data_IF_904761529477
#
_entry.id   IF_904761529477
#
_cell.length_a   1.000
_cell.length_b   1.000
_cell.length_c   1.000
_cell.angle_alpha   90.00
_cell.angle_beta   90.00
_cell.angle_gamma   90.00
#
_symmetry.space_group_name_H-M   'P 1'
#
loop_
_entity.id
_entity.type
_entity.pdbx_description
1 polymer ?
#
# COMPACT_ATOMS: atom_id res chain seq x y z
N UNK A 1 17.98 41.88 32.65
CA UNK A 1 18.91 41.91 31.37
C UNK A 1 20.31 41.07 31.89
N UNK A 2 20.44 39.85 31.43
CA UNK A 2 20.18 39.57 30.05
C UNK A 2 21.58 39.36 29.44
N UNK A 3 22.72 38.07 29.94
CA UNK A 3 24.02 37.49 28.98
C UNK A 3 23.44 36.41 29.26
N UNK A 4 22.64 35.42 28.99
CA UNK A 4 22.64 33.89 28.79
C UNK A 4 23.50 33.97 27.08
N UNK A 5 24.48 34.29 26.71
CA UNK A 5 25.50 34.05 25.94
C UNK A 5 25.49 32.35 25.79
N UNK A 6 24.74 31.93 25.16
CA UNK A 6 24.93 30.55 24.68
C UNK A 6 25.28 30.67 22.93
N UNK A 7 26.47 30.17 23.25
CA UNK A 7 27.76 30.15 22.31
C UNK A 7 28.09 28.95 21.91
N UNK A 8 27.89 27.97 20.08
CA UNK A 8 28.12 26.88 19.77
C UNK A 8 30.14 27.24 19.92
N UNK A 9 30.63 26.48 20.56
CA UNK A 9 31.96 26.38 20.36
C UNK A 9 32.36 25.47 19.29
N UNK A 10 32.53 25.33 18.18
CA UNK A 10 33.15 24.76 16.86
C UNK A 10 35.03 25.30 16.84
N UNK A 11 35.40 24.20 17.27
CA UNK A 11 36.96 24.18 17.30
C UNK A 11 37.82 23.29 16.13
N UNK A 12 38.08 23.27 14.76
CA UNK A 12 38.28 22.40 14.14
C UNK A 12 40.07 22.59 13.84
N UNK A 13 40.45 21.42 14.66
CA UNK A 13 42.08 22.03 14.36
C UNK A 13 42.90 20.96 14.76
N UNK A 14 43.98 20.23 14.04
CA UNK A 14 44.90 19.08 14.43
C UNK A 14 45.23 18.63 15.95
N UNK A 15 45.10 19.41 16.61
CA UNK A 15 45.65 19.19 18.23
C UNK A 15 45.09 20.76 19.08
N UNK A 16 43.86 20.66 19.98
CA UNK A 16 43.46 21.22 21.03
C UNK A 16 44.05 21.09 21.97
N UNK A 17 44.20 21.96 22.82
CA UNK A 17 44.58 22.30 24.04
C UNK A 17 44.88 23.32 25.03
N UNK A 18 43.96 23.42 25.90
CA UNK A 18 43.43 23.95 27.12
C UNK A 18 44.16 24.20 28.37
N UNK A 19 44.70 25.21 28.87
CA UNK A 19 45.40 25.24 30.09
C UNK A 19 44.62 26.14 30.92
N UNK A 20 44.03 25.36 32.15
CA UNK A 20 43.08 26.30 32.93
C UNK A 20 43.28 25.32 34.20
N UNK A 21 43.51 26.27 35.61
CA UNK A 21 43.21 26.05 37.27
C UNK A 21 41.92 25.53 37.30
N UNK A 22 41.23 25.64 36.45
CA UNK A 22 39.61 25.56 36.72
C UNK A 22 39.32 25.40 35.50
N UNK A 23 38.99 24.24 34.93
CA UNK A 23 38.03 24.23 33.61
C UNK A 23 36.71 23.65 33.84
N UNK A 24 35.97 24.37 34.13
CA UNK A 24 33.93 24.24 34.02
C UNK A 24 33.44 24.45 33.08
N UNK A 25 32.42 23.28 32.33
CA UNK A 25 31.50 23.55 31.33
C UNK A 25 30.21 23.00 32.24
N UNK A 26 29.34 24.63 32.13
CA UNK A 26 28.06 24.35 32.39
C UNK A 26 27.26 24.49 31.02
N UNK A 27 26.62 23.02 30.81
CA UNK A 27 25.69 22.48 29.86
C UNK A 27 24.41 22.38 30.04
N UNK A 28 23.18 23.32 29.47
CA UNK A 28 21.90 22.48 30.27
C UNK A 28 21.58 21.45 29.33
N UNK A 29 22.22 20.58 28.78
CA UNK A 29 22.23 19.15 28.15
C UNK A 29 23.32 18.39 28.05
N UNK A 30 23.15 17.02 27.22
CA UNK A 30 24.38 16.29 26.96
C UNK A 30 25.85 17.10 26.31
N UNK A 31 26.60 17.04 26.76
CA UNK A 31 28.22 17.65 26.53
C UNK A 31 28.87 16.12 25.70
N UNK A 32 29.01 16.03 24.33
CA UNK A 32 29.60 15.03 23.61
C UNK A 32 30.61 15.80 23.21
N UNK A 33 31.65 14.92 23.23
CA UNK A 33 33.34 14.97 22.67
C UNK A 33 33.60 13.76 21.68
N UNK A 34 34.05 14.32 20.25
CA UNK A 34 33.83 13.40 19.17
C UNK A 34 35.36 13.46 18.82
N UNK A 35 36.48 12.78 18.90
CA UNK A 35 37.57 12.37 18.78
C UNK A 35 37.59 11.45 17.52
N UNK A 36 38.65 11.32 16.15
CA UNK A 36 38.74 10.29 15.57
C UNK A 36 39.79 9.47 15.69
N UNK A 37 40.43 9.99 16.95
CA UNK A 37 41.77 8.76 17.84
C UNK A 37 41.70 9.80 18.90
N UNK A 38 41.75 10.28 19.84
CA UNK A 38 41.86 9.81 21.45
C UNK A 38 41.27 11.56 21.92
N UNK A 39 40.28 10.99 22.83
CA UNK A 39 40.18 12.11 24.09
C UNK A 39 40.71 11.81 24.86
N UNK A 40 41.59 12.87 25.90
CA UNK A 40 42.59 12.66 27.12
C UNK A 40 41.86 13.64 27.87
N UNK A 41 41.01 13.54 29.22
CA UNK A 41 40.71 14.71 30.31
C UNK A 41 41.90 14.29 31.61
N UNK A 42 42.31 15.04 31.56
CA UNK A 42 43.41 15.38 32.89
C UNK A 42 43.07 16.61 34.28
N UNK A 43 42.71 16.02 35.25
CA UNK A 43 42.46 16.83 36.25
C UNK A 43 43.33 16.37 37.54
N UNK A 44 42.60 17.30 38.88
CA UNK A 44 43.60 16.83 39.83
C UNK A 44 43.62 15.28 40.62
N UNK A 45 42.69 14.46 40.16
CA UNK A 45 42.55 13.06 40.41
C UNK A 45 42.57 12.41 39.05
N UNK A 46 43.45 11.41 38.95
CA UNK A 46 43.97 10.57 37.64
C UNK A 46 43.28 10.75 36.53
N UNK A 47 44.00 11.34 35.70
CA UNK A 47 43.19 11.72 34.31
C UNK A 47 42.57 10.53 33.79
N UNK A 48 41.77 10.71 33.25
CA UNK A 48 40.90 9.54 31.94
C UNK A 48 41.12 9.80 30.63
N UNK A 49 41.55 8.44 29.93
CA UNK A 49 42.22 8.29 28.54
C UNK A 49 41.23 7.31 27.99
N UNK A 50 40.51 8.20 26.83
CA UNK A 50 39.65 6.84 26.21
C UNK A 50 40.13 6.81 24.61
N UNK A 51 40.74 5.47 24.33
CA UNK A 51 41.21 5.14 23.21
C UNK A 51 39.97 4.01 22.53
N UNK A 52 39.73 4.66 21.06
CA UNK A 52 39.18 3.41 20.24
C UNK A 52 39.57 1.86 20.50
N UNK A 53 40.93 1.74 20.64
CA UNK A 53 41.23 0.59 20.51
C UNK A 53 41.82 0.18 22.51
N UNK A 54 41.52 0.40 23.37
CA UNK A 54 41.70 0.15 24.35
C UNK A 54 41.88 -1.19 25.14
N UNK A 55 42.59 -1.99 24.98
CA UNK A 55 42.62 -2.83 25.10
C UNK A 55 41.27 -3.03 26.68
N UNK A 56 40.89 -3.77 26.11
CA UNK A 56 39.54 -4.47 27.01
C UNK A 56 39.81 -5.34 27.71
N UNK A 57 40.28 -5.05 29.16
CA UNK A 57 41.02 -6.12 30.44
C UNK A 57 40.02 -6.59 30.34
N UNK A 58 39.34 -7.59 29.33
CA UNK A 58 38.64 -8.98 29.43
C UNK A 58 39.72 -9.97 30.09
N UNK A 59 39.46 -10.47 31.68
CA UNK A 59 40.11 -11.13 32.25
C UNK A 59 40.51 -12.67 31.59
N UNK A 60 42.15 -12.71 31.02
CA UNK A 60 42.68 -13.54 30.40
C UNK A 60 41.97 -14.96 30.36
N UNK A 61 41.47 -15.20 31.48
CA UNK A 61 40.67 -16.88 31.83
C UNK A 61 39.67 -17.00 31.38
N UNK A 62 38.37 -15.97 31.11
CA UNK A 62 37.15 -16.37 30.46
C UNK A 62 37.03 -15.27 29.74
N UNK A 63 36.62 -15.86 28.27
CA UNK A 63 35.74 -15.42 27.30
C UNK A 63 34.16 -14.59 27.64
N UNK A 64 34.07 -13.48 27.88
CA UNK A 64 32.81 -12.65 28.23
C UNK A 64 31.52 -13.69 26.77
N UNK A 65 30.69 -13.81 27.42
CA UNK A 65 30.17 -14.39 26.29
C UNK A 65 28.25 -13.78 26.35
N UNK A 66 28.15 -13.70 25.07
CA UNK A 66 26.51 -12.93 25.60
C UNK A 66 25.78 -14.58 25.28
N UNK A 67 24.24 -14.15 26.08
CA UNK A 67 23.52 -15.23 27.08
C UNK A 67 22.17 -15.08 26.03
N UNK A 68 22.00 -14.27 25.65
CA UNK A 68 20.34 -13.83 25.47
C UNK A 68 20.73 -12.52 24.60
N UNK A 69 19.88 -12.65 23.07
CA UNK A 69 19.86 -12.01 21.71
C UNK A 69 18.27 -11.52 21.58
N UNK A 70 17.67 -10.28 21.78
CA UNK A 70 16.21 -10.40 21.65
C UNK A 70 15.94 -9.30 20.39
N UNK A 71 14.93 -9.65 19.86
CA UNK A 71 14.47 -8.63 18.41
C UNK A 71 12.82 -8.39 18.60
N UNK A 72 12.57 -7.61 17.37
CA UNK A 72 10.99 -7.95 17.26
C UNK A 72 10.68 -9.36 16.37
N UNK A 73 9.04 -9.86 16.56
CA UNK A 73 8.98 -10.81 16.05
C UNK A 73 8.80 -11.19 14.62
N UNK A 74 8.54 -9.90 13.92
CA UNK A 74 8.49 -9.54 12.50
C UNK A 74 9.57 -8.68 12.29
N UNK A 75 10.43 -8.32 10.92
CA UNK A 75 11.18 -6.97 10.57
C UNK A 75 10.65 -7.41 9.12
N UNK A 76 10.25 -5.56 8.31
CA UNK A 76 10.21 -5.38 7.19
C UNK A 76 11.12 -5.63 6.26
N UNK A 77 11.45 -6.08 5.33
CA UNK A 77 12.62 -6.15 4.29
C UNK A 77 12.65 -4.40 3.48
N UNK A 78 14.00 -4.34 3.77
CA UNK A 78 14.75 -3.17 3.16
C UNK A 78 14.32 -1.82 4.47
N UNK A 79 13.18 -2.23 5.50
CA UNK A 79 13.60 -1.38 6.79
C UNK A 79 14.52 -1.72 7.63
N UNK A 80 14.51 -0.55 8.75
CA UNK A 80 16.04 -0.92 9.84
C UNK A 80 15.03 -1.18 11.40
N UNK A 81 15.50 -2.39 12.15
CA UNK A 81 15.30 -2.28 13.39
C UNK A 81 16.25 -2.85 14.35
N UNK A 82 15.62 -2.91 15.65
CA UNK A 82 16.30 -2.12 16.64
C UNK A 82 16.44 -3.70 17.04
N UNK A 83 17.58 -4.71 16.93
CA UNK A 83 18.00 -5.88 18.26
C UNK A 83 18.64 -5.57 19.33
N UNK A 84 18.99 -6.57 20.18
CA UNK A 84 19.53 -6.53 21.82
C UNK A 84 20.57 -7.39 22.20
N UNK A 85 21.24 -7.15 22.72
CA UNK A 85 22.02 -8.26 23.77
C UNK A 85 21.58 -8.16 25.02
N UNK A 86 20.83 -8.50 25.84
CA UNK A 86 20.61 -8.52 27.05
C UNK A 86 20.91 -9.65 28.43
N UNK A 87 22.24 -10.48 27.93
CA UNK A 87 22.12 -11.04 29.24
C UNK A 87 23.43 -11.41 29.07
N UNK A 88 24.57 -11.56 29.95
CA UNK A 88 25.89 -11.85 29.47
C UNK A 88 26.28 -12.91 30.55
N UNK A 89 27.48 -13.73 30.06
CA UNK A 89 28.37 -14.23 31.19
C UNK A 89 28.53 -13.85 32.66
N UNK A 90 28.57 -12.66 32.72
CA UNK A 90 28.93 -11.21 34.00
C UNK A 90 28.81 -10.09 33.53
N UNK A 91 29.15 -9.09 34.88
CA UNK A 91 28.46 -7.96 34.67
C UNK A 91 29.45 -7.44 33.42
N UNK A 92 29.24 -6.65 32.60
CA UNK A 92 29.85 -5.81 32.20
C UNK A 92 29.61 -4.06 31.70
N UNK A 93 30.54 -3.48 32.27
CA UNK A 93 30.11 -2.00 31.64
C UNK A 93 29.75 -1.32 30.23
N UNK A 94 28.73 -0.80 30.18
CA UNK A 94 28.62 -0.13 29.14
C UNK A 94 29.52 0.20 27.98
N UNK A 95 30.39 0.78 28.68
CA UNK A 95 31.43 1.37 27.31
C UNK A 95 32.26 -0.08 26.93
N UNK A 96 32.20 -1.33 27.14
CA UNK A 96 32.59 -2.81 27.19
C UNK A 96 31.27 -3.23 25.68
N UNK A 97 30.37 -2.85 26.57
CA UNK A 97 29.59 -3.14 25.73
C UNK A 97 29.15 -2.98 24.26
N UNK A 98 29.80 -1.58 23.96
CA UNK A 98 29.78 -0.98 22.71
C UNK A 98 30.48 -1.72 21.75
N UNK A 99 31.49 -2.87 22.35
CA UNK A 99 32.68 -3.85 21.89
C UNK A 99 31.84 -4.89 20.97
N UNK A 100 30.30 -5.31 21.27
CA UNK A 100 29.91 -6.10 20.79
C UNK A 100 29.42 -5.82 19.39
N UNK A 101 30.03 -7.33 18.95
CA UNK A 101 30.14 -7.24 17.24
C UNK A 101 28.69 -8.24 16.95
N UNK A 102 27.91 -7.84 16.04
CA UNK A 102 26.61 -8.33 15.79
C UNK A 102 26.73 -9.27 13.81
N UNK A 103 25.91 -9.94 13.75
CA UNK A 103 26.06 -10.87 12.71
C UNK A 103 24.55 -11.04 12.17
N UNK A 104 24.16 -11.55 10.85
CA UNK A 104 22.85 -11.83 10.41
C UNK A 104 23.16 -13.68 9.82
N UNK A 105 22.14 -14.17 9.97
CA UNK A 105 21.56 -15.26 8.52
C UNK A 105 20.29 -15.16 7.77
N UNK A 106 20.28 -15.71 6.80
CA UNK A 106 19.30 -16.38 6.51
C UNK A 106 18.82 -17.25 5.86
N UNK A 107 19.33 -18.16 6.39
CA UNK A 107 19.67 -19.65 6.35
C UNK A 107 19.96 -20.56 7.49
N UNK A 108 19.28 -20.15 8.34
CA UNK A 108 19.22 -20.49 9.94
C UNK A 108 20.43 -20.63 10.31
N UNK A 109 21.54 -19.70 10.10
CA UNK A 109 22.95 -20.10 10.86
C UNK A 109 23.48 -20.94 9.85
N UNK A 110 23.84 -21.33 8.56
CA UNK A 110 24.27 -21.94 8.10
C UNK A 110 25.55 -21.38 7.15
N UNK A 111 25.01 -19.54 7.04
CA UNK A 111 26.12 -18.75 6.67
C UNK A 111 25.75 -17.40 7.45
N UNK A 112 27.08 -17.03 7.90
CA UNK A 112 26.65 -15.93 9.45
C UNK A 112 27.32 -15.16 8.62
N UNK A 113 26.95 -13.84 8.18
CA UNK A 113 27.52 -12.82 7.75
C UNK A 113 27.71 -11.29 8.53
N UNK A 114 28.67 -11.34 9.13
CA UNK A 114 28.96 -10.01 9.91
C UNK A 114 28.30 -8.80 9.48
N UNK A 115 27.84 -7.75 10.09
CA UNK A 115 27.85 -6.10 9.71
C UNK A 115 28.80 -5.50 9.65
N UNK A 116 29.14 -5.04 8.15
CA UNK A 116 30.19 -4.08 8.09
C UNK A 116 30.44 -3.22 8.94
N UNK A 117 29.06 -2.44 8.94
CA UNK A 117 28.96 -0.77 9.62
C UNK A 117 27.55 -0.80 10.97
N UNK A 118 28.09 0.44 11.25
CA UNK A 118 26.65 1.07 11.86
C UNK A 118 27.60 0.89 13.28
N UNK A 119 27.12 1.86 14.36
CA UNK A 119 27.51 1.80 15.65
C UNK A 119 26.72 0.98 17.04
N UNK A 120 27.25 0.46 17.79
CA UNK A 120 26.55 -0.49 18.65
C UNK A 120 26.66 0.74 19.85
N UNK A 121 25.18 0.78 19.96
CA UNK A 121 24.93 1.48 21.59
C UNK A 121 25.20 0.76 23.09
N UNK A 122 25.10 1.13 23.80
CA UNK A 122 25.11 0.70 25.00
C UNK A 122 24.04 1.37 26.37
N UNK A 123 23.44 0.87 26.90
CA UNK A 123 23.20 1.60 28.51
C UNK A 123 22.37 0.60 29.00
N UNK A 124 22.81 0.59 30.42
CA UNK A 124 22.10 -0.13 31.53
C UNK A 124 22.56 -1.62 31.11
N UNK A 125 23.37 -1.71 30.75
CA UNK A 125 23.80 -3.78 30.67
C UNK A 125 23.42 -4.07 29.68
N UNK A 126 22.71 -3.58 28.30
CA UNK A 126 22.31 -3.68 27.32
C UNK A 126 23.57 -3.22 26.44
N UNK A 127 23.56 -3.96 25.36
CA UNK A 127 23.55 -3.64 23.92
C UNK A 127 22.76 -3.99 22.66
N UNK A 128 22.50 -2.62 22.33
CA UNK A 128 21.55 -2.11 21.23
C UNK A 128 22.68 -2.50 19.53
N UNK A 129 21.68 -2.63 18.75
CA UNK A 129 22.04 -2.62 17.25
C UNK A 129 20.82 -2.35 16.28
N UNK A 130 21.02 -1.33 15.45
CA UNK A 130 20.52 -1.52 14.88
C UNK A 130 20.41 -1.79 13.09
N UNK A 131 19.62 -2.49 12.98
CA UNK A 131 19.80 -3.02 11.28
C UNK A 131 18.88 -3.50 10.64
N UNK A 132 19.26 -2.99 9.09
CA UNK A 132 18.81 -2.64 8.10
C UNK A 132 18.89 -4.69 7.55
N UNK A 133 17.36 -5.00 7.62
CA UNK A 133 17.20 -6.30 6.92
C UNK A 133 17.06 -5.93 5.19
N UNK A 134 18.30 -6.56 4.60
CA UNK A 134 18.08 -6.76 3.04
C UNK A 134 18.86 -7.60 2.67
N UNK A 135 18.43 -8.08 1.34
CA UNK A 135 19.01 -8.79 0.33
C UNK A 135 18.53 -10.08 0.91
N UNK A 136 17.44 -10.72 1.33
CA UNK A 136 17.33 -11.72 1.19
C UNK A 136 16.06 -12.18 0.44
N UNK A 137 16.46 -12.96 -0.82
CA UNK A 137 15.60 -13.43 -1.78
C UNK A 137 15.21 -15.43 -1.26
N UNK A 138 15.75 -15.86 -0.23
CA UNK A 138 15.30 -17.12 -0.45
C UNK A 138 14.21 -17.98 0.82
N UNK A 139 14.89 -17.00 2.30
CA UNK A 139 14.16 -17.47 3.91
C UNK A 139 13.19 -16.22 4.06
N UNK A 140 12.11 -16.78 4.42
CA UNK A 140 11.17 -16.22 4.97
C UNK A 140 11.58 -15.19 6.67
N UNK A 141 12.65 -15.35 6.95
CA UNK A 141 12.94 -15.37 8.37
C UNK A 141 14.44 -14.92 8.42
N UNK A 142 14.90 -14.17 9.30
CA UNK A 142 16.42 -13.39 9.42
C UNK A 142 16.52 -14.19 10.79
N UNK A 143 17.97 -14.62 10.92
CA UNK A 143 18.88 -14.77 12.11
C UNK A 143 19.43 -13.61 12.55
N UNK A 144 19.61 -12.90 14.20
CA UNK A 144 20.40 -12.16 14.48
C UNK A 144 21.14 -12.42 15.68
N UNK A 145 22.70 -12.26 15.43
CA UNK A 145 23.58 -12.89 16.91
C UNK A 145 24.14 -11.88 16.82
N UNK A 146 24.73 -12.03 18.47
CA UNK A 146 25.41 -10.45 18.91
C UNK A 146 26.65 -11.51 19.67
N UNK A 147 28.16 -10.83 19.43
CA UNK A 147 29.26 -12.24 20.28
C UNK A 147 30.59 -11.26 20.50
N UNK A 148 31.32 -11.05 21.60
CA UNK A 148 32.58 -10.86 21.64
C UNK A 148 33.55 -11.32 20.80
N UNK A 149 34.16 -12.42 20.37
CA UNK A 149 34.76 -13.13 20.21
C UNK A 149 34.65 -14.13 19.21
N UNK A 150 33.67 -14.68 19.16
CA UNK A 150 33.22 -15.77 18.23
C UNK A 150 31.64 -15.72 18.13
N UNK A 151 30.88 -16.56 17.14
CA UNK A 151 29.43 -16.72 17.38
C UNK A 151 28.95 -17.77 17.66
N UNK A 152 27.88 -17.81 18.96
CA UNK A 152 27.50 -18.96 19.28
C UNK A 152 26.35 -18.94 18.55
N UNK A 153 25.90 -20.11 17.60
CA UNK A 153 24.70 -20.29 16.96
C UNK A 153 24.14 -21.04 17.45
N UNK A 154 23.33 -21.32 18.97
CA UNK A 154 21.92 -21.37 19.39
C UNK A 154 21.67 -20.32 20.15
N UNK A 155 22.52 -18.98 20.34
CA UNK A 155 22.23 -17.70 20.99
C UNK A 155 21.71 -16.58 19.73
N UNK A 156 20.43 -16.82 19.48
CA UNK A 156 20.45 -15.52 18.56
C UNK A 156 18.74 -15.03 18.73
N UNK A 157 18.43 -13.51 18.09
CA UNK A 157 16.76 -13.59 18.25
C UNK A 157 16.29 -13.83 16.37
N UNK A 158 15.06 -14.41 16.20
CA UNK A 158 14.82 -14.69 14.63
C UNK A 158 13.49 -13.98 14.58
N UNK A 159 13.46 -13.24 13.49
CA UNK A 159 12.63 -12.85 12.95
C UNK A 159 11.87 -12.63 11.95
N UNK A 160 10.63 -13.42 11.89
CA UNK A 160 9.80 -13.27 10.25
C UNK A 160 10.20 -12.17 9.25
N UNK A 161 10.43 -12.43 7.84
CA UNK A 161 10.57 -11.56 7.13
C UNK A 161 9.42 -10.94 6.10
N UNK A 162 9.07 -9.43 6.29
CA UNK A 162 7.86 -9.20 5.81
C UNK A 162 7.94 -8.61 4.52
N UNK A 163 7.92 -8.78 3.35
CA UNK A 163 7.94 -8.42 2.32
C UNK A 163 6.91 -7.69 1.63
N UNK A 164 6.66 -6.02 1.39
CA UNK A 164 5.94 -5.55 0.75
C UNK A 164 5.97 -4.97 -0.41
N UNK A 165 5.08 -5.08 -1.26
CA UNK A 165 3.92 -4.56 -0.65
C UNK A 165 3.06 -5.54 -0.24
N UNK A 166 1.97 -5.42 0.53
CA UNK A 166 1.17 -6.05 1.39
C UNK A 166 -0.07 -5.98 0.82
N UNK A 167 -1.10 -7.06 0.57
CA UNK A 167 -2.70 -6.72 -0.51
C UNK A 167 -3.09 -6.88 1.25
N UNK A 168 -3.77 -5.62 1.40
CA UNK A 168 -4.59 -5.19 2.55
C UNK A 168 -6.46 -5.82 2.20
N UNK A 169 -6.98 -5.79 1.06
CA UNK A 169 -8.11 -6.04 0.59
C UNK A 169 -8.11 -5.99 -0.62
N UNK A 170 -8.63 -6.91 -1.54
CA UNK A 170 -9.33 -7.27 -2.66
C UNK A 170 -10.76 -7.07 -2.88
N UNK A 171 -11.13 -6.27 -3.61
CA UNK A 171 -12.79 -6.80 -3.95
C UNK A 171 -13.09 -7.01 -5.72
N UNK A 172 -13.62 -8.44 -5.68
CA UNK A 172 -13.85 -8.51 -7.34
C UNK A 172 -12.42 -8.32 -8.31
N UNK A 173 -12.05 -8.48 -9.01
CA UNK A 173 -11.47 -8.72 -10.60
C UNK A 173 -12.08 -7.68 -11.64
N UNK A 174 -11.40 -6.85 -12.40
CA UNK A 174 -12.11 -5.95 -12.93
C UNK A 174 -12.30 -6.95 -14.65
N UNK A 175 -12.93 -6.35 -15.09
CA UNK A 175 -13.68 -7.04 -16.46
C UNK A 175 -14.44 -8.23 -16.18
N UNK A 176 -14.70 -8.97 -14.51
CA UNK A 176 -15.16 -9.94 -14.32
C UNK A 176 -16.63 -10.32 -13.70
N UNK A 177 -17.44 -10.59 -13.43
CA UNK A 177 -18.54 -10.57 -13.33
C UNK A 177 -18.88 -10.78 -11.77
N UNK A 178 -20.20 -10.62 -11.11
CA UNK A 178 -20.11 -10.46 -9.39
C UNK A 178 -19.66 -11.92 -8.94
N UNK A 179 -19.68 -13.64 -9.58
CA UNK A 179 -19.29 -14.47 -9.33
C UNK A 179 -17.73 -14.66 -9.51
N UNK A 180 -16.86 -13.70 -10.15
CA UNK A 180 -15.87 -13.90 -10.84
C UNK A 180 -15.71 -14.91 -12.25
N UNK A 181 -16.93 -15.47 -12.38
CA UNK A 181 -16.68 -16.80 -13.37
C UNK A 181 -16.70 -16.34 -14.92
N UNK A 182 -17.13 -14.96 -15.05
CA UNK A 182 -17.13 -15.09 -17.23
C UNK A 182 -17.28 -13.29 -16.88
N UNK A 183 -17.30 -12.72 -18.11
CA UNK A 183 -17.12 -11.23 -18.44
C UNK A 183 -18.46 -10.76 -17.21
N UNK A 184 -17.91 -9.67 -17.59
CA UNK A 184 -19.19 -8.85 -16.68
C UNK A 184 -20.13 -7.87 -17.49
N UNK A 185 -21.40 -8.18 -17.63
CA UNK A 185 -22.23 -8.03 -18.32
C UNK A 185 -22.43 -6.73 -18.79
N UNK A 186 -21.97 -5.54 -18.24
CA UNK A 186 -21.69 -4.24 -18.74
C UNK A 186 -20.34 -4.10 -19.27
N UNK A 187 -19.68 -4.89 -19.53
CA UNK A 187 -18.15 -5.29 -20.30
C UNK A 187 -18.49 -6.12 -21.34
N UNK A 188 -19.70 -6.68 -21.35
CA UNK A 188 -20.01 -7.79 -22.94
C UNK A 188 -20.31 -6.83 -23.85
N UNK A 189 -19.85 -6.78 -25.04
CA UNK A 189 -20.30 -6.21 -26.32
C UNK A 189 -20.48 -7.62 -27.77
N UNK A 190 -21.13 -7.01 -28.55
CA UNK A 190 -21.31 -7.41 -29.49
C UNK A 190 -22.57 -6.95 -30.71
N UNK A 191 -23.08 -8.17 -31.58
CA UNK A 191 -23.96 -7.74 -32.76
C UNK A 191 -25.37 -8.21 -32.44
N UNK A 192 -25.77 -8.56 -31.25
CA UNK A 192 -26.93 -9.10 -30.50
C UNK A 192 -26.57 -10.71 -31.02
N UNK A 193 -25.85 -11.68 -30.92
CA UNK A 193 -25.39 -12.95 -30.86
C UNK A 193 -25.40 -13.64 -29.40
N UNK A 194 -26.37 -13.18 -28.53
CA UNK A 194 -26.18 -13.87 -27.20
C UNK A 194 -25.37 -15.20 -26.93
N UNK A 195 -24.15 -15.61 -26.58
CA UNK A 195 -23.74 -16.59 -25.94
C UNK A 195 -22.95 -16.44 -24.94
N UNK A 196 -22.75 -17.84 -23.76
CA UNK A 196 -22.51 -17.63 -22.41
C UNK A 196 -21.50 -19.23 -22.56
N UNK A 197 -20.46 -19.81 -21.73
CA UNK A 197 -19.76 -18.81 -21.43
C UNK A 197 -18.98 -17.48 -22.06
N UNK A 198 -18.58 -16.21 -22.08
CA UNK A 198 -17.28 -15.95 -23.04
C UNK A 198 -16.07 -16.17 -22.94
N UNK A 199 -15.76 -16.27 -21.53
CA UNK A 199 -14.15 -16.85 -21.05
C UNK A 199 -14.25 -18.49 -20.44
N UNK A 200 -13.13 -19.07 -21.21
CA UNK A 200 -12.75 -20.63 -20.39
C UNK A 200 -12.37 -20.53 -19.25
N UNK A 201 -12.67 -21.29 -18.39
CA UNK A 201 -12.36 -21.63 -17.06
C UNK A 201 -11.57 -21.39 -16.49
N UNK A 202 -9.80 -22.22 -17.58
CA UNK A 202 -8.48 -21.77 -17.35
C UNK A 202 -8.32 -20.75 -17.76
N UNK A 203 -8.68 -19.96 -18.60
CA UNK A 203 -8.37 -17.88 -18.77
C UNK A 203 -8.59 -17.25 -17.31
N UNK A 204 -9.83 -17.85 -16.88
CA UNK A 204 -10.23 -17.11 -15.63
C UNK A 204 -9.42 -17.34 -14.08
N UNK A 205 -8.84 -18.63 -14.35
CA UNK A 205 -8.26 -19.32 -13.39
C UNK A 205 -6.59 -18.73 -13.38
N UNK A 206 -5.81 -18.40 -14.26
CA UNK A 206 -4.95 -17.36 -15.14
C UNK A 206 -5.02 -16.02 -14.42
N UNK A 207 -5.73 -15.45 -15.04
CA UNK A 207 -5.99 -14.16 -15.08
C UNK A 207 -6.38 -13.41 -13.24
N UNK A 208 -7.15 -14.17 -12.41
CA UNK A 208 -6.97 -14.29 -10.99
C UNK A 208 -6.51 -14.57 -10.36
N UNK A 209 -5.54 -15.24 -10.48
CA UNK A 209 -3.79 -15.71 -9.72
C UNK A 209 -2.84 -14.95 -10.02
N UNK A 210 -2.71 -14.15 -11.45
CA UNK A 210 -2.34 -12.97 -11.85
C UNK A 210 -2.12 -11.69 -11.36
N UNK A 211 -4.01 -11.46 -11.71
CA UNK A 211 -3.98 -10.08 -10.64
C UNK A 211 -3.52 -9.92 -9.22
N UNK A 212 -4.49 -11.08 -8.14
CA UNK A 212 -3.34 -10.61 -7.09
C UNK A 212 -2.25 -10.99 -6.36
N UNK A 213 -1.50 -11.74 -7.48
CA UNK A 213 0.70 -11.18 -7.25
C UNK A 213 0.43 -9.94 -7.95
N UNK A 214 0.34 -9.80 -9.37
CA UNK A 214 1.43 -8.73 -10.26
C UNK A 214 0.26 -7.50 -10.21
N UNK A 215 -1.34 -7.43 -9.89
CA UNK A 215 -1.93 -6.72 -10.44
C UNK A 215 -2.39 -6.96 -12.01
N UNK A 216 -2.97 -5.84 -12.51
CA UNK A 216 -3.60 -5.74 -13.96
C UNK A 216 -2.45 -5.39 -14.65
N UNK A 217 -2.36 -6.69 -15.79
CA UNK A 217 -1.31 -6.22 -16.62
C UNK A 217 -1.89 -6.39 -18.39
N UNK A 218 -1.75 -4.58 -18.78
CA UNK A 218 -2.68 -4.50 -19.65
C UNK A 218 -2.02 -5.46 -21.10
N UNK A 219 -0.97 -6.57 -21.34
CA UNK A 219 -0.78 -7.25 -22.35
C UNK A 219 -1.06 -8.59 -22.34
N UNK A 220 -1.11 -8.84 -21.05
CA UNK A 220 -1.15 -10.23 -20.29
C UNK A 220 -3.46 -10.37 -20.24
N UNK A 221 -3.74 -9.62 -19.69
CA UNK A 221 -5.37 -9.25 -19.56
C UNK A 221 -5.74 -8.45 -20.42
N UNK A 222 -5.26 -8.55 -21.49
CA UNK A 222 -6.46 -7.14 -22.82
C UNK A 222 -7.26 -7.54 -22.81
N UNK A 223 -7.60 -9.24 -23.18
CA UNK A 223 -8.78 -9.64 -23.17
C UNK A 223 -9.88 -9.42 -22.34
N UNK A 224 -9.77 -9.39 -20.95
CA UNK A 224 -10.49 -9.05 -20.04
C UNK A 224 -10.75 -7.54 -20.04
N UNK A 225 -10.29 -6.38 -20.81
CA UNK A 225 -10.97 -4.97 -20.35
C UNK A 225 -11.20 -4.39 -22.13
N UNK A 226 -11.74 -6.10 -22.81
CA UNK A 226 -11.87 -5.79 -24.68
C UNK A 226 -10.68 -4.88 -25.47
N UNK A 227 -9.70 -4.80 -25.04
CA UNK A 227 -8.46 -4.43 -25.94
C UNK A 227 -7.99 -5.40 -27.43
N UNK A 228 -8.28 -6.84 -27.07
CA UNK A 228 -8.54 -7.72 -28.16
C UNK A 228 -9.73 -7.92 -29.13
N UNK A 229 -9.94 -8.86 -30.24
CA UNK A 229 -10.47 -8.90 -31.35
C UNK A 229 -11.17 -10.23 -30.63
N UNK A 230 -12.98 -9.73 -30.90
CA UNK A 230 -14.22 -11.15 -30.54
C UNK A 230 -15.28 -10.45 -30.87
N UNK A 231 -16.13 -11.22 -30.56
CA UNK A 231 -17.49 -10.55 -30.02
C UNK A 231 -17.74 -11.35 -28.77
N UNK A 232 -18.14 -10.62 -27.51
CA UNK A 232 -18.35 -10.73 -26.71
C UNK A 232 -19.93 -10.76 -25.94
N UNK A 233 -21.03 -10.81 -26.81
CA UNK A 233 -22.18 -10.54 -26.89
C UNK A 233 -22.84 -11.47 -26.15
N UNK A 234 -23.41 -10.67 -25.01
CA UNK A 234 -24.50 -11.97 -23.78
C UNK A 234 -25.75 -11.91 -24.66
N UNK A 235 -26.17 -10.61 -24.98
CA UNK A 235 -27.78 -10.51 -25.59
C UNK A 235 -27.67 -10.42 -26.36
N UNK A 236 -29.19 -11.52 -26.84
CA UNK A 236 -29.72 -11.06 -28.49
C UNK A 236 -30.76 -10.21 -28.44
N UNK A 237 -30.81 -9.73 -29.94
CA UNK A 237 -31.25 -8.65 -30.37
C UNK A 237 -33.10 -8.67 -29.82
N UNK A 238 -33.56 -9.92 -29.89
CA UNK A 238 -34.72 -10.04 -29.04
C UNK A 238 -34.80 -9.56 -27.53
N UNK A 239 -34.03 -9.69 -26.99
CA UNK A 239 -33.49 -9.04 -25.16
C UNK A 239 -33.42 -7.66 -25.58
N UNK A 240 -32.29 -6.94 -26.51
CA UNK A 240 -32.24 -6.12 -26.60
C UNK A 240 -33.24 -5.09 -26.76
N UNK A 241 -34.58 -5.65 -27.80
CA UNK A 241 -35.06 -4.85 -28.70
C UNK A 241 -36.70 -4.82 -27.41
N UNK A 242 -36.78 -6.12 -26.20
CA UNK A 242 -37.88 -6.25 -25.45
C UNK A 242 -37.57 -5.25 -24.42
N UNK A 243 -36.60 -4.47 -24.41
CA UNK A 243 -36.35 -3.23 -23.55
C UNK A 243 -37.61 -2.94 -23.48
N UNK A 244 -38.43 -2.08 -24.84
CA UNK A 244 -39.12 -1.11 -24.64
C UNK A 244 -39.20 -0.18 -26.33
N UNK A 245 -40.51 0.04 -26.04
CA UNK A 245 -40.95 0.48 -27.53
C UNK A 245 -39.83 1.96 -28.02
N UNK A 246 -39.53 2.62 -26.75
CA UNK A 246 -38.57 3.77 -27.59
C UNK A 246 -37.02 3.13 -27.76
N UNK A 247 -36.54 1.70 -27.33
CA UNK A 247 -35.90 1.39 -27.44
C UNK A 247 -35.56 0.89 -28.93
N UNK A 248 -36.33 0.31 -29.67
CA UNK A 248 -37.11 -0.54 -31.16
C UNK A 248 -37.02 0.98 -31.85
N UNK A 249 -37.46 2.19 -31.71
CA UNK A 249 -37.56 3.60 -32.27
C UNK A 249 -35.32 4.28 -32.47
N UNK A 250 -35.15 3.64 -31.22
CA UNK A 250 -33.70 4.26 -31.26
C UNK A 250 -33.03 3.34 -32.08
N UNK A 251 -33.19 2.43 -32.09
CA UNK A 251 -32.15 1.34 -33.22
C UNK A 251 -32.19 1.76 -34.42
N UNK A 252 -33.41 2.39 -34.86
CA UNK A 252 -33.69 2.66 -36.69
C UNK A 252 -32.44 3.85 -36.45
N UNK A 253 -31.82 4.63 -35.80
CA UNK A 253 -31.10 5.53 -36.03
C UNK A 253 -29.71 5.34 -36.44
N UNK A 254 -29.14 5.72 -37.12
CA UNK A 254 -27.73 5.38 -37.78
C UNK A 254 -26.42 5.96 -36.58
N UNK A 255 -25.05 5.08 -36.40
CA UNK A 255 -24.18 4.95 -35.57
C UNK A 255 -24.38 6.32 -35.12
N UNK A 256 -24.11 7.68 -35.78
CA UNK A 256 -23.67 9.22 -36.15
C UNK A 256 -24.86 9.56 -35.05
N UNK A 257 -26.33 9.27 -35.49
CA UNK A 257 -27.02 9.79 -34.75
C UNK A 257 -26.97 9.24 -32.83
N UNK A 258 -26.86 7.96 -33.08
CA UNK A 258 -26.70 7.30 -31.77
C UNK A 258 -25.92 8.43 -30.83
N UNK A 259 -24.25 8.10 -31.78
CA UNK A 259 -23.15 9.11 -30.70
C UNK A 259 -23.98 10.34 -30.35
N UNK A 260 -24.73 11.09 -31.01
CA UNK A 260 -25.02 12.43 -31.00
C UNK A 260 -26.03 12.57 -29.84
N UNK A 261 -27.09 11.20 -29.88
CA UNK A 261 -27.58 11.10 -28.62
C UNK A 261 -26.81 11.05 -27.27
N UNK A 262 -26.13 9.97 -27.52
CA UNK A 262 -25.26 10.05 -26.16
C UNK A 262 -24.10 11.33 -25.65
N UNK A 263 -23.38 11.93 -26.97
CA UNK A 263 -23.60 13.06 -26.21
C UNK A 263 -24.16 14.20 -25.68
N UNK A 264 -25.23 14.58 -26.56
CA UNK A 264 -26.26 15.26 -25.74
C UNK A 264 -26.74 14.89 -24.54
N UNK A 265 -27.00 13.67 -24.00
CA UNK A 265 -27.17 13.49 -22.39
C UNK A 265 -26.13 13.73 -21.70
N UNK A 266 -24.79 13.34 -21.89
CA UNK A 266 -23.83 13.95 -21.06
C UNK A 266 -23.48 15.31 -21.27
N UNK A 267 -24.60 16.04 -21.73
CA UNK A 267 -24.26 17.80 -22.06
C UNK A 267 -25.53 18.71 -20.59
N UNK A 268 -26.40 17.72 -21.03
CA UNK A 268 -27.55 17.45 -19.58
C UNK A 268 -26.86 17.37 -18.55
N UNK A 269 -25.95 16.11 -18.09
CA UNK A 269 -25.71 15.54 -17.08
C UNK A 269 -24.86 16.07 -16.30
N UNK A 270 -22.98 16.23 -17.26
CA UNK A 270 -22.39 16.76 -16.45
C UNK A 270 -21.59 18.37 -16.86
N UNK A 271 -20.65 18.50 -15.48
CA UNK A 271 -20.30 20.24 -16.10
C UNK A 271 -18.68 20.10 -15.72
N UNK A 272 -18.01 21.06 -15.99
CA UNK A 272 -16.73 21.03 -15.88
C UNK A 272 -15.75 20.27 -16.61
N UNK A 273 -14.44 20.33 -15.77
CA UNK A 273 -13.11 19.52 -16.28
C UNK A 273 -13.92 17.46 -16.70
N UNK A 274 -15.12 17.11 -15.71
CA UNK A 274 -15.48 15.81 -15.65
C UNK A 274 -16.31 15.50 -17.17
N UNK A 275 -16.72 16.74 -17.50
CA UNK A 275 -17.76 16.60 -18.71
C UNK A 275 -16.37 16.38 -20.49
N UNK A 276 -15.70 17.26 -20.18
CA UNK A 276 -14.62 16.92 -21.00
C UNK A 276 -13.81 15.43 -21.14
N UNK A 277 -13.86 15.10 -19.78
CA UNK A 277 -13.04 13.56 -19.87
C UNK A 277 -14.50 12.68 -20.34
N UNK A 278 -15.79 12.98 -19.58
CA UNK A 278 -17.16 11.93 -20.68
C UNK A 278 -16.51 11.87 -21.83
N UNK A 279 -16.37 13.34 -22.87
CA UNK A 279 -16.18 13.12 -24.23
C UNK A 279 -15.32 12.36 -24.73
N UNK A 280 -13.89 12.72 -24.07
CA UNK A 280 -13.09 11.93 -24.28
C UNK A 280 -13.36 10.40 -24.07
N UNK A 281 -14.14 10.13 -23.28
CA UNK A 281 -14.74 8.58 -22.73
C UNK A 281 -15.50 7.82 -24.26
N UNK A 282 -16.54 8.68 -24.40
CA UNK A 282 -17.19 8.40 -25.36
C UNK A 282 -16.50 8.34 -26.84
N UNK A 283 -15.50 9.13 -26.80
CA UNK A 283 -14.60 9.11 -28.41
C UNK A 283 -13.71 8.06 -28.31
N UNK A 284 -12.98 7.47 -27.11
CA UNK A 284 -12.68 5.99 -26.99
C UNK A 284 -13.18 5.22 -27.32
N UNK A 285 -14.52 5.09 -27.04
CA UNK A 285 -16.02 4.15 -27.06
C UNK A 285 -16.09 4.15 -28.95
N UNK A 286 -16.21 5.58 -29.15
CA UNK A 286 -16.41 5.48 -30.63
C UNK A 286 -15.19 4.90 -31.76
N UNK A 287 -14.02 5.12 -31.05
CA UNK A 287 -12.88 4.81 -31.52
C UNK A 287 -12.46 3.22 -31.46
N UNK A 288 -13.53 2.64 -30.80
CA UNK A 288 -13.54 0.86 -30.53
C UNK A 288 -12.55 0.25 -30.25
N UNK A 289 -11.93 0.65 -29.27
CA UNK A 289 -10.31 0.66 -28.60
C UNK A 289 -10.45 -0.56 -27.62
N UNK A 290 -11.38 -0.50 -26.43
CA UNK A 290 -11.89 -1.24 -25.49
C UNK A 290 -10.78 -1.25 -24.18
N UNK A 291 -9.90 -2.09 -23.65
CA UNK A 291 -8.56 -1.51 -22.85
C UNK A 291 -8.58 -1.11 -21.43
N UNK A 292 -7.41 -0.29 -21.33
CA UNK A 292 -7.52 0.32 -19.94
C UNK A 292 -7.77 2.24 -20.34
N UNK A 293 -8.77 2.93 -19.33
CA UNK A 293 -8.83 4.53 -19.55
C UNK A 293 -8.20 5.13 -18.12
N UNK A 294 -7.23 5.83 -18.06
CA UNK A 294 -7.36 6.68 -16.96
C UNK A 294 -6.97 8.18 -17.61
N UNK A 295 -7.48 9.10 -16.62
CA UNK A 295 -7.65 10.27 -16.16
C UNK A 295 -7.53 10.78 -14.94
N UNK A 296 -6.84 12.00 -15.41
CA UNK A 296 -5.80 12.60 -14.14
C UNK A 296 -7.35 13.99 -13.43
N UNK A 297 -8.08 13.74 -13.97
CA UNK A 297 -9.30 14.98 -13.48
C UNK A 297 -9.95 14.03 -12.87
N UNK A 298 -10.27 12.69 -13.38
CA UNK A 298 -11.29 11.80 -13.20
C UNK A 298 -10.64 11.17 -11.45
N UNK A 299 -9.28 11.07 -12.36
CA UNK A 299 -8.73 10.95 -10.53
C UNK A 299 -8.83 11.51 -9.00
N UNK A 300 -8.75 12.90 -9.82
CA UNK A 300 -8.94 14.10 -8.74
C UNK A 300 -10.08 14.06 -8.08
N UNK A 301 -11.02 13.82 -8.99
CA UNK A 301 -12.87 14.05 -8.56
C UNK A 301 -13.02 12.71 -7.90
N UNK A 302 -12.30 11.81 -8.25
CA UNK A 302 -12.66 10.09 -7.07
C UNK A 302 -11.85 10.58 -6.23
N UNK A 303 -10.94 11.16 -5.92
CA UNK A 303 -10.23 11.34 -4.35
C UNK A 303 -11.04 12.01 -3.67
N UNK A 304 -11.55 13.19 -4.14
CA UNK A 304 -11.93 14.34 -3.32
C UNK A 304 -13.42 14.28 -2.94
N UNK A 305 -13.89 13.28 -3.51
CA UNK A 305 -15.17 12.60 -3.24
C UNK A 305 -15.46 11.79 -1.75
N UNK A 306 -16.63 12.34 -1.07
CA UNK A 306 -17.12 12.09 0.16
C UNK A 306 -17.04 10.33 0.67
N UNK A 307 -17.65 9.54 -0.63
CA UNK A 307 -17.22 8.17 -0.61
C UNK A 307 -16.21 7.73 -0.69
N UNK A 308 -15.32 7.98 -0.78
CA UNK A 308 -14.02 7.69 -1.44
C UNK A 308 -13.08 7.85 0.22
N UNK A 309 -13.51 9.52 0.15
CA UNK A 309 -12.73 8.94 1.90
C UNK A 309 -13.56 8.27 2.95
N UNK A 310 -14.66 8.15 3.01
CA UNK A 310 -15.21 7.55 3.98
C UNK A 310 -14.37 5.96 3.88
N UNK A 311 -14.84 5.67 2.31
CA UNK A 311 -14.07 4.00 2.14
C UNK A 311 -12.76 4.27 2.47
N UNK A 312 -11.98 5.37 2.07
CA UNK A 312 -10.00 5.20 2.74
C UNK A 312 -10.41 4.90 4.14
N UNK A 313 -10.85 5.78 4.98
CA UNK A 313 -11.25 6.06 6.34
C UNK A 313 -11.27 4.67 7.40
N UNK A 314 -12.63 3.84 6.67
CA UNK A 314 -12.86 2.61 7.18
C UNK A 314 -11.39 1.48 7.03
N UNK A 315 -10.65 1.89 5.69
CA UNK A 315 -9.72 0.99 5.34
C UNK A 315 -8.50 1.30 6.20
N UNK A 316 -8.50 2.79 7.15
CA UNK A 316 -7.57 2.71 7.58
C UNK A 316 -7.72 2.33 8.91
N UNK A 317 -9.29 2.41 9.28
CA UNK A 317 -9.26 1.69 10.76
C UNK A 317 -8.92 0.55 10.63
N UNK A 318 -9.52 -0.38 9.75
CA UNK A 318 -8.90 -1.83 9.49
C UNK A 318 -7.96 -2.59 9.87
N UNK A 319 -7.10 -1.14 8.94
CA UNK A 319 -5.59 -1.80 9.15
C UNK A 319 -5.04 -1.58 10.46
N UNK A 320 -5.53 -0.42 10.87
CA UNK A 320 -5.29 0.05 12.71
C UNK A 320 -5.62 -1.07 13.44
N UNK A 321 -7.06 -1.62 13.52
CA UNK A 321 -7.19 -2.67 14.40
C UNK A 321 -6.49 -3.96 13.89
N UNK A 322 -6.11 -4.31 12.97
CA UNK A 322 -5.24 -5.75 12.42
C UNK A 322 -3.74 -4.97 12.71
N UNK A 323 -3.19 -4.35 12.80
CA UNK A 323 -1.86 -3.24 13.78
C UNK A 323 -1.78 -3.79 15.28
N UNK A 324 -3.13 -2.89 15.79
CA UNK A 324 -3.34 -3.08 17.36
C UNK A 324 -3.81 -4.51 17.84
N UNK A 325 -4.29 -5.58 17.24
CA UNK A 325 -4.20 -6.76 17.12
C UNK A 325 -2.64 -7.79 16.96
N UNK A 326 -1.73 -7.47 16.23
CA UNK A 326 -0.78 -7.85 16.38
C UNK A 326 0.40 -6.94 16.84
N UNK A 327 0.04 -6.07 18.12
CA UNK A 327 1.21 -5.99 19.07
C UNK A 327 2.09 -4.87 18.20
N UNK A 328 1.72 -4.14 16.76
CA UNK A 328 2.61 -3.76 15.99
C UNK A 328 3.26 -4.25 14.80
N UNK A 329 3.20 -5.67 14.78
CA UNK A 329 3.80 -6.73 13.79
C UNK A 329 2.28 -6.27 12.65
N UNK A 330 3.27 -7.00 11.27
CA UNK A 330 2.41 -6.82 10.02
C UNK A 330 1.62 -8.32 9.71
N UNK A 331 2.33 -9.38 10.24
CA UNK A 331 1.71 -10.55 9.88
C UNK A 331 0.92 -11.17 9.58
N UNK A 332 -0.51 -10.65 10.68
CA UNK A 332 -2.23 -10.36 9.34
C UNK A 332 -2.36 -9.55 8.78
N UNK A 333 -1.36 -8.54 8.12
CA UNK A 333 -1.92 -7.56 7.12
C UNK A 333 -2.56 -8.35 5.85
N UNK A 334 -1.66 -9.11 5.54
CA UNK A 334 -1.79 -9.52 3.99
C UNK A 334 -3.47 -10.43 3.93
N UNK A 335 -4.20 -9.64 3.20
CA UNK A 335 -5.56 -10.12 2.86
C UNK A 335 -5.32 -10.75 1.53
N UNK A 336 -5.43 -12.03 1.01
CA UNK A 336 -5.54 -12.03 -0.59
C UNK A 336 -6.80 -12.83 -1.14
N UNK A 337 -7.49 -12.79 0.03
CA UNK A 337 -9.29 -13.45 -0.56
C UNK A 337 -9.83 -12.66 -1.44
N UNK A 338 -10.11 -12.76 -2.98
CA UNK A 338 -11.10 -11.91 -3.73
C UNK A 338 -12.46 -12.32 -3.36
N UNK A 339 -13.05 -11.30 -2.61
CA UNK A 339 -14.64 -11.40 -2.53
C UNK A 339 -15.08 -10.85 -3.65
N UNK A 340 -16.22 -12.02 -4.24
CA UNK A 340 -17.24 -12.50 -4.58
C UNK A 340 -18.53 -12.40 -4.32
N UNK A 341 -19.65 -12.28 -4.60
CA UNK A 341 -21.50 -12.61 -4.99
C UNK A 341 -21.87 -10.88 -4.44
N UNK A 342 -23.26 -11.04 -3.79
CA UNK A 342 -23.69 -9.98 -3.16
C UNK A 342 -23.62 -9.34 -2.71
N UNK A 343 -23.89 -7.63 -2.44
CA UNK A 343 -23.05 -6.73 -2.39
C UNK A 343 -23.40 -6.54 -0.23
N UNK A 344 -24.68 -6.99 -0.01
CA UNK A 344 -24.79 -7.48 1.62
C UNK A 344 -23.70 -8.36 2.46
N UNK A 345 -23.41 -9.49 1.95
CA UNK A 345 -22.74 -10.32 1.99
C UNK A 345 -21.22 -9.57 2.35
N UNK A 346 -20.60 -9.19 1.48
CA UNK A 346 -19.56 -8.26 1.15
C UNK A 346 -19.98 -7.29 2.34
N UNK A 347 -20.54 -6.14 2.26
CA UNK A 347 -20.74 -5.54 3.12
C UNK A 347 -20.83 -5.52 4.79
N UNK A 348 -21.34 -7.06 5.19
CA UNK A 348 -20.98 -7.64 6.64
C UNK A 348 -19.62 -7.93 6.84
N UNK A 349 -18.67 -7.90 6.47
CA UNK A 349 -17.03 -8.30 6.63
C UNK A 349 -16.83 -6.47 6.33
N UNK A 350 -17.28 -5.83 4.98
CA UNK A 350 -16.43 -4.89 5.07
C UNK A 350 -17.41 -3.74 5.43
N UNK A 351 -17.81 -3.42 6.32
CA UNK A 351 -18.86 -1.84 6.25
C UNK A 351 -18.85 -0.84 6.02
N UNK A 352 -17.37 -0.29 5.48
CA UNK A 352 -17.18 0.67 4.68
C UNK A 352 -17.33 0.51 3.03
N UNK A 353 -17.78 -0.92 2.38
CA UNK A 353 -18.11 -1.27 1.44
C UNK A 353 -16.88 -0.56 0.59
N UNK A 354 -17.43 -0.02 -1.42
CA UNK A 354 -16.85 0.39 -1.72
C UNK A 354 -17.43 1.57 -2.20
N UNK A 355 -16.25 2.71 -2.73
CA UNK A 355 -16.69 4.19 -3.32
C UNK A 355 -17.87 3.99 -3.93
N UNK A 356 -19.15 4.68 -4.05
CA UNK A 356 -20.17 4.62 -5.11
C UNK A 356 -20.43 6.31 -5.36
N UNK A 357 -20.72 6.85 -6.59
CA UNK A 357 -21.08 7.82 -7.28
C UNK A 357 -22.37 8.19 -7.54
N UNK A 358 -23.57 7.78 -6.80
CA UNK A 358 -25.10 7.65 -7.73
C UNK A 358 -25.16 9.46 -8.08
N UNK A 359 -26.24 9.16 -8.57
CA UNK A 359 -26.81 10.69 -8.84
C UNK A 359 -27.31 11.86 -7.89
N UNK A 360 -27.47 10.79 -6.90
CA UNK A 360 -29.23 11.13 -5.72
C UNK A 360 -27.46 11.71 -4.66
N UNK A 361 -26.57 11.28 -4.45
CA UNK A 361 -25.58 12.05 -3.12
C UNK A 361 -24.82 13.12 -4.21
N UNK A 362 -24.18 13.71 -3.25
CA UNK A 362 -22.75 14.45 -3.16
C UNK A 362 -22.49 15.22 -4.80
N UNK A 363 -23.66 15.40 -5.04
CA UNK A 363 -23.60 16.55 -6.90
C UNK A 363 -23.25 15.51 -7.64
N UNK A 364 -23.07 13.76 -7.15
CA UNK A 364 -22.13 13.08 -8.53
C UNK A 364 -22.66 12.96 -9.97
N UNK A 365 -23.77 13.19 -10.15
CA UNK A 365 -24.27 13.28 -11.39
C UNK A 365 -23.90 14.81 -12.30
N UNK A 366 -24.09 15.93 -11.50
CA UNK A 366 -23.68 17.40 -11.96
C UNK A 366 -21.96 17.93 -12.32
N UNK A 367 -21.41 16.85 -11.35
CA UNK A 367 -20.22 16.77 -11.61
C UNK A 367 -19.19 15.69 -12.61
N UNK A 368 -19.94 15.01 -12.91
CA UNK A 368 -20.16 14.20 -14.10
C UNK A 368 -20.03 12.54 -13.48
N UNK A 369 -19.68 12.19 -12.18
CA UNK A 369 -18.75 11.02 -11.27
C UNK A 369 -20.03 9.68 -11.84
N UNK A 370 -20.88 10.41 -11.69
CA UNK A 370 -22.52 9.22 -12.06
C UNK A 370 -22.00 8.59 -13.32
N UNK A 371 -21.41 9.03 -14.66
CA UNK A 371 -21.76 8.81 -15.46
C UNK A 371 -19.92 8.27 -15.95
N UNK A 372 -19.35 8.88 -15.28
CA UNK A 372 -17.96 8.32 -15.68
C UNK A 372 -17.18 7.09 -14.81
N UNK A 373 -17.83 6.90 -13.91
CA UNK A 373 -17.24 5.54 -12.88
C UNK A 373 -18.61 5.42 -11.76
N UNK A 374 -19.66 5.68 -12.05
CA UNK A 374 -21.26 5.55 -10.99
C UNK A 374 -20.34 4.31 -9.90
N UNK A 375 -20.13 3.42 -9.88
CA UNK A 375 -20.17 2.51 -8.96
C UNK A 375 -19.12 1.54 -9.07
N UNK A 376 -18.31 1.97 -8.38
CA UNK A 376 -16.54 1.15 -8.61
C UNK A 376 -16.85 -0.12 -8.63
N UNK A 377 -16.49 -0.93 -9.54
CA UNK A 377 -16.75 -2.41 -9.75
C UNK A 377 -15.50 -3.58 -9.11
N UNK A 378 -14.53 -2.87 -8.97
CA UNK A 378 -13.55 -3.53 -8.42
C UNK A 378 -12.37 -2.67 -7.74
N UNK A 379 -11.68 -3.15 -6.73
CA UNK A 379 -10.52 -2.27 -6.30
C UNK A 379 -9.82 -3.14 -5.79
N UNK A 380 -8.53 -2.74 -5.54
CA UNK A 380 -7.18 -3.66 -4.43
C UNK A 380 -6.84 -2.30 -3.76
N UNK A 381 -6.48 -2.70 -2.24
CA UNK A 381 -5.37 -1.67 -1.75
C UNK A 381 -4.38 -2.54 -1.11
N UNK A 382 -3.28 -1.60 -1.38
CA UNK A 382 -1.89 -2.57 -0.80
C UNK A 382 -0.84 -1.73 0.16
N UNK A 383 -0.63 -2.53 1.24
CA UNK A 383 0.38 -1.57 1.92
C UNK A 383 1.93 -1.78 1.36
N UNK A 384 2.28 -0.58 1.07
CA UNK A 384 3.38 -0.14 -0.04
C UNK A 384 4.60 0.19 1.43
N UNK A 385 4.20 0.62 1.94
CA UNK A 385 5.37 1.17 3.26
C UNK A 385 4.87 1.13 4.83
N UNK A 386 5.86 0.68 5.50
CA UNK A 386 4.87 0.65 7.18
C UNK A 386 6.53 1.21 7.82
N UNK A 387 6.38 2.10 8.81
CA UNK A 387 7.55 2.23 9.64
C UNK A 387 6.91 2.78 11.20
N UNK A 388 7.34 2.00 12.01
CA UNK A 388 6.94 2.19 13.51
C UNK A 388 8.27 3.07 14.10
N UNK A 389 8.02 3.54 14.90
CA UNK A 389 9.43 4.31 15.60
C UNK A 389 8.28 4.51 17.66
N UNK A 390 8.99 3.59 17.96
CA UNK A 390 8.69 3.30 19.49
C UNK A 390 6.82 2.31 19.13
N UNK A 391 6.16 3.23 19.74
CA UNK A 391 4.89 2.82 19.80
C UNK A 391 3.91 3.59 18.37
N UNK A 392 4.34 4.50 17.75
CA UNK A 392 3.94 5.46 16.42
C UNK A 392 4.41 4.68 15.48
N UNK A 393 3.32 4.39 14.48
CA UNK A 393 3.56 4.15 12.90
C UNK A 393 3.34 5.00 12.23
N UNK A 394 4.20 5.29 11.33
CA UNK A 394 3.01 5.59 9.49
C UNK A 394 3.22 4.61 8.54
N UNK A 395 2.55 4.71 7.84
CA UNK A 395 1.71 3.62 6.97
C UNK A 395 1.59 4.66 5.76
N UNK A 396 1.70 4.13 4.18
CA UNK A 396 1.88 4.58 3.13
C UNK A 396 0.83 3.14 2.33
N UNK A 397 -0.09 3.30 1.84
CA UNK A 397 -0.92 2.30 1.02
C UNK A 397 -1.47 2.78 -0.03
N UNK A 398 -1.53 1.73 -0.94
CA UNK A 398 -2.03 2.54 -2.56
C UNK A 398 -3.60 1.80 -2.89
N UNK A 399 -4.31 2.50 -3.16
CA UNK A 399 -5.87 2.37 -3.84
C UNK A 399 -5.62 2.01 -5.32
N UNK A 400 -6.19 0.75 -6.37
CA UNK A 400 -7.01 0.98 -6.92
C UNK A 400 -8.04 0.85 -7.48
N UNK A 401 -8.89 1.47 -8.13
CA UNK A 401 -10.30 1.11 -8.29
C UNK A 401 -10.62 1.31 -9.45
N UNK A 402 -11.19 0.46 -10.25
CA UNK A 402 -11.67 0.17 -11.42
C UNK A 402 -13.32 -0.21 -11.32
N UNK A 403 -13.33 0.65 -12.72
CA UNK A 403 -14.96 0.32 -13.29
C UNK A 403 -15.00 -0.06 -14.49
N UNK A 404 -16.44 -0.13 -14.89
CA UNK A 404 -17.26 -0.03 -16.87
C UNK A 404 -17.53 0.60 -17.01
N UNK A 405 -16.71 1.56 -18.39
CA UNK A 405 -17.50 2.24 -18.98
C UNK A 405 -18.17 1.04 -20.29
N UNK A 406 -19.98 0.98 -19.48
CA UNK A 406 -20.61 0.25 -20.48
C UNK A 406 -21.75 -0.02 -19.83
N UNK A 407 -23.03 -0.23 -20.52
CA UNK A 407 -23.91 -0.78 -20.07
C UNK A 407 -24.57 -2.31 -20.11
N UNK A 408 -25.53 -2.93 -18.78
CA UNK A 408 -26.30 -4.05 -18.98
C UNK A 408 -27.96 -3.94 -19.34
N UNK A 409 -28.36 -5.32 -19.08
CA UNK A 409 -29.53 -5.33 -18.67
C UNK A 409 -30.86 -4.25 -17.72
N UNK A 410 -29.76 -4.38 -16.68
CA UNK A 410 -30.51 -3.64 -15.38
C UNK A 410 -30.53 -2.67 -15.71
N UNK A 411 -29.53 -1.48 -16.44
CA UNK A 411 -29.74 -0.32 -16.34
C UNK A 411 -30.60 0.01 -17.28
N UNK A 412 -31.40 -0.72 -18.24
CA UNK A 412 -32.26 -0.17 -19.32
C UNK A 412 -33.54 0.02 -18.86
N UNK A 413 -33.94 -1.04 -17.48
CA UNK A 413 -35.27 -1.14 -16.41
C UNK A 413 -34.88 0.72 -15.57
N UNK A 414 -34.14 1.39 -15.62
CA UNK A 414 -33.35 2.29 -14.84
C UNK A 414 -34.43 3.54 -15.73
N UNK A 415 -35.17 4.65 -14.94
CA UNK A 415 -35.89 6.06 -15.29
C UNK A 415 -34.59 6.41 -15.95
N UNK A 416 -33.08 6.41 -16.20
CA UNK A 416 -32.76 7.21 -17.36
C UNK A 416 -32.84 6.38 -18.84
N UNK A 417 -32.96 5.13 -18.86
CA UNK A 417 -33.42 4.47 -20.22
C UNK A 417 -34.66 5.30 -20.87
N UNK A 418 -35.45 5.82 -20.62
CA UNK A 418 -36.11 7.15 -20.78
C UNK A 418 -35.73 8.19 -21.86
N UNK A 419 -34.12 8.44 -21.61
CA UNK A 419 -33.32 9.85 -22.00
C UNK A 419 -33.18 8.86 -23.60
N UNK A 420 -32.95 9.03 -24.56
CA UNK A 420 -32.15 8.87 -25.86
C UNK A 420 -31.04 8.38 -25.98
N UNK A 421 -29.88 8.97 -24.75
CA UNK A 421 -28.50 8.55 -24.94
C UNK A 421 -28.16 7.52 -24.24
N UNK A 422 -28.90 6.76 -23.26
CA UNK A 422 -28.61 5.21 -22.24
C UNK A 422 -29.00 4.16 -22.94
N UNK A 423 -30.08 4.46 -23.99
CA UNK A 423 -30.43 3.64 -25.46
C UNK A 423 -29.60 3.78 -26.12
N UNK A 424 -29.09 5.00 -26.63
CA UNK A 424 -27.89 4.90 -28.25
C UNK A 424 -26.88 4.12 -27.01
N UNK A 425 -25.82 4.76 -25.91
CA UNK A 425 -25.26 3.59 -25.44
C UNK A 425 -25.32 2.13 -25.45
N UNK A 426 -26.06 1.69 -25.06
CA UNK A 426 -26.55 0.36 -24.74
C UNK A 426 -26.74 -0.24 -26.69
N UNK A 427 -27.56 0.36 -27.54
CA UNK A 427 -27.79 -0.14 -28.92
C UNK A 427 -25.98 -0.64 -29.37
N UNK A 428 -25.44 0.78 -29.13
CA UNK A 428 -24.01 0.88 -29.72
C UNK A 428 -22.88 -0.31 -29.22
N UNK A 429 -23.12 -0.55 -27.65
CA UNK A 429 -22.29 -1.61 -27.23
C UNK A 429 -22.87 -3.07 -27.49
N UNK A 430 -24.16 -3.08 -27.61
CA UNK A 430 -24.93 -4.39 -27.83
C UNK A 430 -25.59 -5.11 -29.30
N UNK A 431 -25.84 -4.42 -30.14
CA UNK A 431 -25.84 -4.41 -31.48
C UNK A 431 -25.07 -3.72 -32.96
N UNK A 432 -23.98 -3.02 -32.12
CA UNK A 432 -23.23 -2.45 -32.98
C UNK A 432 -21.70 -2.89 -33.08
N UNK A 433 -21.51 -3.67 -31.97
CA UNK A 433 -20.40 -4.27 -31.60
C UNK A 433 -19.19 -3.28 -30.98
N UNK A 434 -19.51 -2.07 -30.58
CA UNK A 434 -18.57 -0.99 -29.81
C UNK A 434 -18.57 -1.49 -28.85
N UNK A 435 -16.79 -1.34 -27.96
CA UNK A 435 -16.35 -2.09 -27.29
C UNK A 435 -16.41 -1.05 -25.75
N UNK A 436 -17.30 -1.58 -24.54
CA UNK A 436 -16.61 -0.87 -23.34
C UNK A 436 -14.97 -0.98 -22.86
N UNK A 437 -14.77 -0.64 -21.61
CA UNK A 437 -13.55 -0.48 -21.37
C UNK A 437 -13.17 -0.39 -20.19
N UNK A 438 -12.28 -0.55 -19.21
CA UNK A 438 -11.89 -0.49 -18.01
C UNK A 438 -11.58 1.14 -17.41
N UNK A 439 -12.54 1.86 -17.03
CA UNK A 439 -11.81 2.93 -16.16
C UNK A 439 -11.08 2.64 -14.94
N UNK A 440 -9.81 3.09 -14.90
CA UNK A 440 -9.10 2.50 -13.57
C UNK A 440 -8.53 4.24 -13.00
N UNK A 441 -8.70 4.43 -11.62
CA UNK A 441 -8.24 5.46 -10.53
C UNK A 441 -7.17 4.48 -9.97
N UNK A 442 -6.26 5.34 -9.60
CA UNK A 442 -5.06 4.95 -8.48
C UNK A 442 -4.30 6.10 -7.99
N UNK A 443 -4.57 5.58 -6.48
CA UNK A 443 -3.53 6.57 -5.88
C UNK A 443 -2.91 6.44 -4.76
N UNK A 444 -2.05 7.20 -3.97
CA UNK A 444 -1.74 6.86 -3.05
C UNK A 444 -2.05 7.69 -1.41
N UNK A 445 -2.31 7.06 -0.13
CA UNK A 445 -2.28 7.66 0.68
C UNK A 445 -1.27 7.21 1.58
N UNK A 446 -1.40 8.65 2.83
CA UNK A 446 -0.49 8.03 3.90
C UNK A 446 -1.35 8.22 5.37
N UNK A 447 -0.83 6.90 6.27
CA UNK A 447 -1.83 7.73 7.92
C UNK A 447 -0.72 7.09 8.74
N UNK A 448 -1.10 7.69 9.93
CA UNK A 448 -0.08 7.75 11.09
C UNK A 448 -1.48 6.95 11.97
N UNK A 449 -0.43 6.11 13.14
CA UNK A 449 -1.41 5.76 14.50
C UNK A 449 -0.38 5.18 15.21
N UNK A 450 -1.32 4.62 16.49
CA UNK A 450 -0.55 4.44 17.68
C UNK A 450 -1.14 2.59 17.94
N UNK A 451 0.19 1.69 17.84
CA UNK A 451 0.16 0.54 18.09
C UNK A 451 -1.09 0.09 19.05
N UNK A 452 -1.21 0.88 19.96
CA UNK A 452 -2.45 0.82 21.13
C UNK A 452 -3.94 1.32 20.68
N UNK A 453 -4.06 1.75 19.36
CA UNK A 453 -5.12 2.51 19.23
C UNK A 453 -5.78 1.41 17.72
N UNK A 454 -7.19 1.17 17.21
CA UNK A 454 -7.35 0.19 16.85
C UNK A 454 -8.60 1.44 15.90
N UNK A 455 -9.65 0.45 15.65
CA UNK A 455 -10.55 1.20 14.91
C UNK A 455 -11.53 1.84 15.48
N UNK A 456 -11.55 1.11 16.87
CA UNK A 456 -12.61 1.94 17.96
C UNK A 456 -11.96 3.29 18.43
N UNK A 457 -10.75 3.22 18.93
CA UNK A 457 -10.24 4.56 19.11
C UNK A 457 -10.03 6.00 17.99
N UNK A 458 -9.57 5.43 16.59
CA UNK A 458 -9.46 6.55 15.43
C UNK A 458 -10.75 6.87 15.61
N UNK A 459 -11.91 6.26 15.90
CA UNK A 459 -13.51 6.82 15.68
C UNK A 459 -13.90 7.44 16.82
N UNK A 460 -13.70 7.46 17.49
CA UNK A 460 -13.49 8.14 18.96
C UNK A 460 -12.70 9.56 18.50
N UNK A 461 -12.04 9.45 18.20
CA UNK A 461 -11.01 11.02 18.01
C UNK A 461 -11.32 12.02 16.24
N UNK A 462 -12.07 11.07 15.83
CA UNK A 462 -12.67 12.24 14.51
C UNK A 462 -14.45 12.48 14.77
#
# INVERSE_FOLDING_TARGET
MGDNKTGNMVVICKKYTENGENIRWNSQGETSLNSGKRIRMAGKQEGVTFHKNDPVVLNTATTIKVLKVTGPASVINGNTHEFKATAFSETVPDHQLMLVNWAFSFDDGKTIIPFKSGTTKAEKGIAYKTITVAGNTVDKQVSVYAYFRKVDPNIKATAKVIYLPLVVDVYRVPGLNETGLDIANDMAYGKGNGKKPVYSAADIAAYRNAYLDTGFDAAKHAKFANADTGDKGIYTTAQVMNTGTLMKLSNFSSDSMLFLDFRAMVELMARGDLNDNIRNMIDRFQSNKGGVYENAALTKAVIANPSTQRFCTGVEDEMAERIKKAGGELTAMEDKQVYYGDEAGYKSKHPYGHPAFPYSRDYNLATGLTIAINDVWSYKVTLTAFKLTGNTYKAKYEVQLWDHFGLDLPDMEKFYSYGAGFRAWFILQHLRGYKPFLTKVQFEKEFTGNITEGAAERKSKR
#
